data_IF_240692178283
#
_entry.id   IF_240692178283
#
_cell.length_a   1.000
_cell.length_b   1.000
_cell.length_c   1.000
_cell.angle_alpha   90.00
_cell.angle_beta   90.00
_cell.angle_gamma   90.00
#
_symmetry.space_group_name_H-M   'P 1'
#
loop_
_entity.id
_entity.type
_entity.pdbx_description
1 polymer ?
#
# COMPACT_ATOMS: atom_id res chain seq x y z
N UNK A 1 -0.59 -9.63 -8.09
CA UNK A 1 -1.15 -10.97 -7.58
C UNK A 1 -2.60 -10.92 -8.45
N UNK A 2 -3.22 -11.93 -8.86
CA UNK A 2 -3.89 -12.24 -9.44
C UNK A 2 -5.13 -12.74 -9.08
N UNK A 3 -6.23 -12.43 -9.44
CA UNK A 3 -7.43 -12.79 -9.20
C UNK A 3 -8.34 -13.19 -10.11
N UNK A 4 -9.24 -14.45 -10.22
CA UNK A 4 -10.17 -15.01 -11.42
C UNK A 4 -11.56 -14.75 -10.82
N UNK A 5 -12.47 -14.14 -11.46
CA UNK A 5 -13.81 -14.62 -10.72
C UNK A 5 -14.69 -14.86 -12.17
N UNK A 6 -15.64 -15.74 -11.36
CA UNK A 6 -16.76 -16.65 -12.57
C UNK A 6 -17.85 -15.58 -12.72
N UNK A 7 -17.49 -14.20 -13.34
CA UNK A 7 -18.79 -13.12 -13.24
C UNK A 7 -18.38 -12.49 -14.29
N UNK A 8 -19.52 -12.04 -15.20
CA UNK A 8 -19.35 -10.64 -16.24
C UNK A 8 -18.30 -9.21 -15.68
N UNK A 9 -17.76 -9.01 -16.42
CA UNK A 9 -17.35 -7.34 -15.66
C UNK A 9 -18.35 -6.16 -15.25
N UNK A 10 -19.46 -6.32 -15.64
CA UNK A 10 -20.45 -5.35 -14.95
C UNK A 10 -21.24 -5.53 -13.55
N UNK A 11 -21.32 -7.12 -13.46
CA UNK A 11 -21.74 -7.77 -12.29
C UNK A 11 -21.06 -7.85 -11.44
N UNK A 12 -19.71 -7.71 -11.87
CA UNK A 12 -18.82 -8.26 -10.71
C UNK A 12 -18.33 -6.73 -10.45
N UNK A 13 -18.36 -5.78 -11.28
CA UNK A 13 -18.29 -4.44 -10.13
C UNK A 13 -18.85 -3.70 -9.85
N UNK A 14 -20.55 -4.03 -9.77
CA UNK A 14 -21.22 -3.69 -8.39
C UNK A 14 -21.35 -4.93 -7.06
N UNK A 15 -20.46 -5.94 -7.67
CA UNK A 15 -20.72 -6.48 -6.38
C UNK A 15 -19.58 -6.05 -5.12
N UNK A 16 -18.65 -5.56 -6.28
CA UNK A 16 -17.37 -5.53 -5.64
C UNK A 16 -17.45 -4.18 -4.52
N UNK A 17 -18.32 -3.27 -5.54
CA UNK A 17 -18.69 -1.66 -4.59
C UNK A 17 -19.29 -1.64 -3.65
N UNK A 18 -20.22 -3.00 -3.41
CA UNK A 18 -21.42 -3.09 -2.40
C UNK A 18 -20.65 -3.85 -1.40
N UNK A 19 -19.88 -4.77 -1.65
CA UNK A 19 -18.51 -5.54 -0.61
C UNK A 19 -17.85 -4.05 0.03
N UNK A 20 -17.29 -3.29 -1.12
CA UNK A 20 -16.21 -2.46 -0.33
C UNK A 20 -17.29 -1.02 0.57
N UNK A 21 -18.60 -1.21 0.42
CA UNK A 21 -18.57 -0.21 1.32
C UNK A 21 -19.65 -0.91 2.74
N UNK A 22 -19.63 -2.56 2.30
CA UNK A 22 -20.48 -2.98 3.99
C UNK A 22 -18.88 -3.58 4.47
N UNK A 23 -18.00 -3.35 3.79
CA UNK A 23 -16.27 -3.31 4.82
C UNK A 23 -15.57 -2.34 5.18
N UNK A 24 -16.48 -0.96 5.20
CA UNK A 24 -15.94 0.66 5.08
C UNK A 24 -14.16 0.54 4.16
N UNK A 25 -14.44 -0.09 3.07
CA UNK A 25 -13.10 0.59 1.83
C UNK A 25 -13.44 1.23 1.32
N UNK A 26 -12.87 2.47 0.70
CA UNK A 26 -12.52 2.95 -0.39
C UNK A 26 -12.93 2.32 -1.78
N UNK A 27 -13.74 1.83 -2.87
CA UNK A 27 -13.64 1.59 -3.77
C UNK A 27 -13.89 2.57 -5.22
N UNK A 28 -12.50 3.02 -6.14
CA UNK A 28 -12.80 3.58 -7.45
C UNK A 28 -12.67 2.84 -8.35
N UNK A 29 -13.31 2.63 -9.68
CA UNK A 29 -13.23 1.84 -10.82
C UNK A 29 -13.28 3.12 -11.51
N UNK A 30 -12.25 3.36 -12.81
CA UNK A 30 -12.16 4.01 -14.05
C UNK A 30 -12.15 3.41 -14.72
N UNK A 31 -12.89 3.18 -15.85
CA UNK A 31 -12.35 2.21 -17.26
C UNK A 31 -11.92 1.29 -16.66
N UNK A 32 -11.03 0.49 -16.82
CA UNK A 32 -10.83 -0.66 -16.61
C UNK A 32 -9.31 -1.31 -15.48
N UNK A 33 -9.77 0.22 -14.32
CA UNK A 33 -8.46 0.35 -13.62
C UNK A 33 -9.51 0.12 -11.98
N UNK A 34 -8.74 -0.26 -11.25
CA UNK A 34 -9.57 -0.33 -9.84
C UNK A 34 -8.78 0.03 -9.01
N UNK A 35 -9.27 0.58 -7.81
CA UNK A 35 -8.47 1.03 -6.92
C UNK A 35 -9.28 0.78 -5.50
N UNK A 36 -8.58 0.27 -4.96
CA UNK A 36 -9.20 -0.50 -3.53
C UNK A 36 -8.44 0.43 -2.15
N UNK A 37 -8.68 0.96 -1.27
CA UNK A 37 -7.93 1.98 -0.31
C UNK A 37 -8.72 1.53 0.91
N UNK A 38 -8.09 0.95 1.90
CA UNK A 38 -8.46 1.20 3.70
C UNK A 38 -8.76 2.11 3.88
N UNK A 39 -9.92 2.86 4.43
CA UNK A 39 -9.75 4.24 5.12
C UNK A 39 -9.77 3.72 6.60
N UNK A 40 -8.80 4.54 7.17
CA UNK A 40 -9.67 4.60 8.82
C UNK A 40 -11.29 5.20 8.83
N UNK A 41 -11.96 4.65 9.12
CA UNK A 41 -13.39 4.18 9.49
C UNK A 41 -13.65 5.73 10.03
N UNK A 42 -14.66 6.01 9.47
CA UNK A 42 -15.45 7.55 9.47
C UNK A 42 -15.69 7.95 11.35
N UNK A 43 -15.34 6.63 12.01
CA UNK A 43 -15.23 6.57 13.47
C UNK A 43 -14.54 7.70 14.79
N UNK A 44 -13.47 7.86 13.47
CA UNK A 44 -11.89 8.37 13.95
C UNK A 44 -10.96 7.01 15.05
N UNK A 45 -11.42 6.05 14.95
CA UNK A 45 -10.72 5.18 15.26
C UNK A 45 -9.52 4.86 14.69
N UNK A 46 -8.52 5.33 14.68
CA UNK A 46 -7.35 4.79 14.14
C UNK A 46 -6.77 3.35 14.62
N UNK A 47 -7.58 2.56 14.45
CA UNK A 47 -7.39 1.09 14.30
C UNK A 47 -5.63 1.11 13.99
N UNK A 48 -4.90 1.60 14.44
CA UNK A 48 -3.42 1.38 14.66
C UNK A 48 -2.50 0.34 13.45
N UNK A 49 -3.07 0.85 12.11
CA UNK A 49 -3.06 -0.22 10.95
C UNK A 49 -2.56 0.85 9.82
N UNK A 50 -1.70 0.49 8.96
CA UNK A 50 -0.88 1.81 7.47
C UNK A 50 -2.43 1.39 6.70
N UNK A 51 -2.67 2.48 5.92
CA UNK A 51 -3.64 2.29 4.69
C UNK A 51 -2.98 2.02 3.87
N UNK A 52 -3.79 0.75 3.27
CA UNK A 52 -2.93 0.06 2.16
C UNK A 52 -4.23 0.11 1.02
N UNK A 53 -3.34 0.51 -0.07
CA UNK A 53 -4.38 0.82 -1.63
C UNK A 53 -3.72 0.10 -2.22
N UNK A 54 -4.92 -1.00 -2.62
CA UNK A 54 -4.25 -2.20 -4.05
C UNK A 54 -5.17 -1.29 -5.45
N UNK A 55 -3.83 -1.37 -6.06
CA UNK A 55 -4.72 -1.07 -7.64
C UNK A 55 -4.11 -1.96 -8.24
N UNK A 56 -5.11 -1.80 -9.28
CA UNK A 56 -5.50 -3.25 -10.29
C UNK A 56 -5.87 -3.04 -11.62
N UNK A 57 -5.72 -4.06 -12.45
CA UNK A 57 -6.36 -3.77 -14.18
C UNK A 57 -7.25 -4.94 -14.40
N UNK A 58 -8.79 -4.29 -14.59
CA UNK A 58 -9.73 -5.53 -14.48
C UNK A 58 -9.02 -5.87 -16.84
N UNK A 59 -9.32 -7.34 -16.87
CA UNK A 59 -9.34 -7.80 -17.88
C UNK A 59 -10.81 -8.60 -17.83
N UNK A 60 -11.34 -8.46 -19.44
CA UNK A 60 -12.68 -9.00 -19.60
C UNK A 60 -12.03 -10.34 -20.00
N UNK A 61 -12.65 -11.44 -20.11
CA UNK A 61 -12.75 -12.79 -20.98
C UNK A 61 -14.03 -13.45 -21.53
N UNK A 62 -14.34 -13.71 -21.81
CA UNK A 62 -15.77 -14.55 -22.12
C UNK A 62 -16.06 -15.07 -21.06
N UNK A 63 -17.40 -14.84 -20.07
CA UNK A 63 -17.54 -14.82 -18.97
C UNK A 63 -16.95 -15.01 -17.50
N UNK A 64 -15.74 -14.40 -17.47
CA UNK A 64 -15.00 -14.18 -16.52
C UNK A 64 -14.10 -13.01 -16.69
N UNK A 65 -13.65 -12.13 -15.23
CA UNK A 65 -13.24 -11.32 -15.15
C UNK A 65 -12.05 -11.41 -14.51
N UNK A 66 -10.84 -10.89 -14.61
CA UNK A 66 -9.79 -11.03 -13.83
C UNK A 66 -9.22 -10.17 -13.67
N UNK A 67 -8.34 -9.85 -12.40
CA UNK A 67 -8.14 -8.53 -11.83
C UNK A 67 -6.39 -8.99 -11.66
N UNK A 68 -5.69 -8.17 -12.08
CA UNK A 68 -4.38 -7.95 -11.92
C UNK A 68 -3.87 -7.06 -11.30
N UNK A 69 -3.34 -6.97 -10.01
CA UNK A 69 -2.93 -5.64 -9.46
C UNK A 69 -1.89 -6.08 -8.53
N UNK A 70 -1.34 -5.03 -7.62
CA UNK A 70 -0.44 -4.86 -6.88
C UNK A 70 -0.91 -4.04 -5.25
N UNK A 71 -0.12 -4.54 -4.73
CA UNK A 71 -0.48 -3.41 -3.36
C UNK A 71 1.06 -2.15 -3.03
N UNK A 72 0.56 -0.72 -3.07
CA UNK A 72 0.91 0.18 -2.67
C UNK A 72 0.47 0.50 -1.43
N UNK A 73 1.51 0.51 -0.36
CA UNK A 73 1.81 1.31 0.69
C UNK A 73 1.06 2.65 0.52
N UNK A 74 0.32 3.63 1.55
CA UNK A 74 -0.21 5.05 1.06
C UNK A 74 1.10 5.74 0.23
N UNK A 75 1.10 6.07 -0.64
CA UNK A 75 2.17 6.76 -1.19
C UNK A 75 2.63 7.53 -0.50
N UNK A 76 2.57 8.58 0.68
CA UNK A 76 3.84 9.23 1.73
C UNK A 76 4.45 8.32 2.11
N UNK A 77 4.28 7.49 2.64
CA UNK A 77 4.77 6.87 3.57
C UNK A 77 6.05 5.91 2.72
N UNK A 78 6.00 5.61 1.21
CA UNK A 78 7.05 4.90 0.64
C UNK A 78 7.88 6.03 0.07
N UNK A 79 7.30 7.63 -0.32
CA UNK A 79 8.04 8.55 -0.98
C UNK A 79 8.64 9.39 0.36
N UNK A 80 8.22 9.11 1.59
CA UNK A 80 9.18 9.82 2.34
C UNK A 80 10.14 9.41 2.88
N UNK A 81 10.00 7.77 3.10
CA UNK A 81 11.19 6.73 3.09
C UNK A 81 12.28 7.02 2.33
N UNK A 82 12.06 6.86 0.54
CA UNK A 82 12.79 7.87 -0.08
C UNK A 82 13.53 8.67 -0.03
N UNK A 83 12.76 9.58 0.49
CA UNK A 83 13.80 10.83 0.46
C UNK A 83 14.90 10.87 1.76
N UNK A 84 13.91 10.39 2.87
CA UNK A 84 14.77 10.28 3.86
C UNK A 84 15.82 9.53 3.44
N UNK A 85 16.14 8.44 3.10
CA UNK A 85 17.31 7.82 2.10
C UNK A 85 18.55 8.50 1.32
N UNK A 86 17.88 9.52 0.79
CA UNK A 86 18.58 10.06 -0.64
C UNK A 86 18.99 11.36 0.37
N UNK A 87 18.52 11.88 1.40
CA UNK A 87 19.02 12.69 2.15
C UNK A 87 20.17 12.39 3.12
N UNK A 88 20.26 11.06 4.03
CA UNK A 88 20.72 10.55 4.43
C UNK A 88 22.23 10.51 3.89
N UNK A 89 22.42 9.95 2.68
CA UNK A 89 23.26 9.69 1.41
C UNK A 89 24.02 10.38 1.21
N UNK A 90 23.34 11.71 0.67
CA UNK A 90 23.98 12.97 0.92
C UNK A 90 25.01 13.08 1.77
N UNK A 91 24.08 13.74 3.19
CA UNK A 91 25.17 14.22 4.27
C UNK A 91 26.02 13.47 4.75
N UNK A 92 25.80 11.82 4.22
CA UNK A 92 27.26 10.91 4.71
C UNK A 92 28.11 11.20 3.74
N UNK A 93 28.14 11.18 2.60
CA UNK A 93 29.16 11.40 1.59
C UNK A 93 29.53 12.82 1.59
N UNK A 94 28.87 13.84 2.18
CA UNK A 94 29.38 15.13 2.76
C UNK A 94 30.34 15.16 3.86
N UNK A 95 29.87 14.43 4.97
CA UNK A 95 30.49 14.22 6.25
C UNK A 95 31.79 13.06 5.72
N UNK A 96 32.03 12.96 5.48
CA UNK A 96 33.19 11.60 4.83
C UNK A 96 34.01 12.41 4.11
N UNK A 97 33.38 13.13 2.73
CA UNK A 97 34.34 14.78 2.16
C UNK A 97 35.25 15.69 3.64
N UNK A 98 34.56 16.10 4.34
CA UNK A 98 34.58 16.65 5.46
C UNK A 98 35.32 16.50 6.70
N UNK A 99 35.43 14.95 6.61
CA UNK A 99 36.49 14.05 7.81
C UNK A 99 35.89 14.00 9.25
N UNK A 100 34.17 14.76 9.09
CA UNK A 100 33.51 15.12 10.40
C UNK A 100 32.88 13.63 11.23
N UNK A 101 33.89 12.63 11.60
CA UNK A 101 33.55 11.63 12.59
C UNK A 101 31.72 11.44 13.24
N UNK A 102 32.04 12.92 14.18
CA UNK A 102 30.27 12.82 14.92
C UNK A 102 29.40 12.84 14.15
N UNK A 103 29.29 13.66 12.81
CA UNK A 103 28.25 13.61 11.65
C UNK A 103 28.30 12.45 10.91
N UNK A 104 29.36 11.55 10.46
CA UNK A 104 29.14 10.25 10.25
C UNK A 104 28.08 9.14 11.29
N UNK A 105 28.87 9.71 12.26
CA UNK A 105 27.91 8.56 13.43
C UNK A 105 26.73 9.01 13.70
N UNK A 106 26.13 10.02 13.24
CA UNK A 106 24.73 10.46 13.59
C UNK A 106 23.95 9.45 12.27
N UNK A 107 24.56 9.91 11.15
CA UNK A 107 24.06 9.39 9.85
C UNK A 107 23.78 7.83 9.83
N UNK A 108 24.56 6.71 10.67
CA UNK A 108 24.54 5.48 10.75
C UNK A 108 23.32 4.94 12.15
N UNK A 109 23.13 6.06 12.97
CA UNK A 109 21.69 5.90 13.96
C UNK A 109 20.56 6.39 13.13
N UNK A 110 21.02 7.68 12.36
CA UNK A 110 19.80 7.97 11.60
C UNK A 110 18.80 6.61 10.55
N UNK A 111 20.23 6.42 9.94
CA UNK A 111 19.96 4.87 9.42
C UNK A 111 19.26 3.57 9.85
N UNK A 112 19.82 3.60 11.24
CA UNK A 112 19.19 2.38 11.97
C UNK A 112 17.73 2.53 12.30
N UNK A 113 17.25 3.90 13.04
CA UNK A 113 15.92 4.02 13.14
C UNK A 113 15.27 3.78 11.38
N UNK A 114 15.69 4.61 10.53
CA UNK A 114 14.99 4.51 9.02
C UNK A 114 14.70 2.87 8.63
N UNK A 115 15.41 2.26 8.99
CA UNK A 115 15.50 1.00 8.69
C UNK A 115 14.73 0.02 9.96
N UNK A 116 14.23 0.38 11.05
CA UNK A 116 13.33 -0.01 12.23
C UNK A 116 12.01 0.59 11.69
N UNK A 117 11.54 1.67 11.31
CA UNK A 117 10.50 1.98 10.89
C UNK A 117 9.98 1.36 10.01
N UNK A 118 10.65 1.27 8.51
CA UNK A 118 10.47 0.60 7.18
C UNK A 118 10.23 -0.87 7.49
N UNK A 119 10.98 -1.30 8.66
CA UNK A 119 10.24 -3.13 9.20
C UNK A 119 9.13 -2.53 10.05
N UNK A 120 9.01 -2.00 10.86
CA UNK A 120 7.32 -1.58 11.42
C UNK A 120 6.25 -1.26 10.73
N UNK A 121 7.08 -0.27 9.71
CA UNK A 121 5.78 -0.33 8.40
C UNK A 121 5.63 -1.46 7.86
N UNK A 122 6.14 -2.39 7.58
CA UNK A 122 5.82 -3.81 6.74
C UNK A 122 5.37 -4.59 7.57
N UNK A 123 5.28 -5.00 8.84
CA UNK A 123 4.57 -5.53 10.01
C UNK A 123 3.23 -4.97 10.02
N UNK A 124 2.81 -3.51 10.13
CA UNK A 124 1.62 -3.04 10.48
C UNK A 124 0.84 -2.71 9.23
N UNK A 125 1.44 -2.72 8.02
CA UNK A 125 0.85 -2.78 6.72
C UNK A 125 0.31 -4.16 6.43
N UNK A 126 0.52 -5.26 6.54
CA UNK A 126 0.11 -7.19 6.25
C UNK A 126 -1.41 -6.83 6.87
N UNK A 127 -1.78 -6.51 7.64
CA UNK A 127 -3.33 -6.29 8.30
C UNK A 127 -3.90 -5.89 7.66
N UNK A 128 -3.62 -4.84 7.14
CA UNK A 128 -4.72 -3.32 6.11
C UNK A 128 -4.47 -4.64 4.52
N UNK A 129 -3.38 -4.77 4.02
CA UNK A 129 -3.51 -5.74 2.70
C UNK A 129 -3.95 -7.20 3.30
N UNK A 130 -4.04 -7.87 3.82
CA UNK A 130 -4.85 -8.97 4.34
C UNK A 130 -6.79 -9.17 4.13
N UNK A 131 -6.70 -7.68 4.79
CA UNK A 131 -8.27 -7.28 5.13
C UNK A 131 -8.98 -7.37 3.76
N UNK A 132 -8.00 -6.71 2.25
CA UNK A 132 -8.67 -6.11 0.88
C UNK A 132 -8.31 -7.88 0.31
N UNK A 133 -7.26 -8.40 0.49
CA UNK A 133 -6.82 -10.05 0.12
C UNK A 133 -8.27 -10.73 0.18
N UNK A 134 -8.60 -10.79 1.52
CA UNK A 134 -9.39 -11.03 1.83
C UNK A 134 -11.02 -11.02 1.30
N UNK A 135 -11.51 -10.16 1.00
CA UNK A 135 -12.37 -9.49 0.16
C UNK A 135 -12.64 -9.79 -1.10
N UNK A 136 -11.25 -9.70 -2.02
CA UNK A 136 -11.10 -10.07 -3.23
C UNK A 136 -11.52 -11.75 -3.16
N UNK A 137 -11.08 -12.70 -2.68
CA UNK A 137 -11.09 -14.29 -1.81
C UNK A 137 -12.60 -14.46 -2.03
N UNK A 138 -13.27 -13.87 -1.33
CA UNK A 138 -15.06 -13.58 -0.73
C UNK A 138 -15.79 -13.33 -2.29
N UNK A 139 -14.61 -12.88 -3.19
CA UNK A 139 -15.67 -12.53 -4.66
C UNK A 139 -15.53 -13.17 -5.40
N UNK A 140 -14.54 -14.76 -5.70
CA UNK A 140 -13.75 -15.45 -6.97
C UNK A 140 -15.43 -16.28 -6.28
#
# INVERSE_FOLDING_TARGET
MEFEFNREKSSFIKVLKGKCEKNALKCSVEDNKIMIETFANSEGKLEDTIPAVFKGTIEAKENKTLIKGRFTNGFYLTTLVAVAAILIIARLSWSIYQKQLDNIIMCAIATAILVIVCVVVNIKGKKSKERIITLLKQLQ
#
